data_IF_144104470076
#
_entry.id   IF_144104470076
#
_cell.length_a   1.000
_cell.length_b   1.000
_cell.length_c   1.000
_cell.angle_alpha   90.00
_cell.angle_beta   90.00
_cell.angle_gamma   90.00
#
_symmetry.space_group_name_H-M   'P 1'
#
loop_
_entity.id
_entity.type
_entity.pdbx_description
1 polymer ?
#
# COMPACT_ATOMS: atom_id res chain seq x y z
N UNK A 1 2.94 16.18 -18.39
CA UNK A 1 2.28 16.04 -19.24
C UNK A 1 1.26 15.33 -19.50
N UNK A 2 -0.28 15.28 -19.45
CA UNK A 2 -1.07 14.17 -19.55
C UNK A 2 -0.61 14.00 -21.09
N UNK A 3 -0.55 12.93 -21.64
CA UNK A 3 -0.25 12.96 -22.86
C UNK A 3 -1.68 12.20 -23.66
N UNK A 4 -2.45 11.23 -22.86
CA UNK A 4 -3.14 10.50 -23.16
C UNK A 4 -4.78 11.67 -23.52
N UNK A 5 -5.01 12.73 -22.36
CA UNK A 5 -6.15 13.14 -22.01
C UNK A 5 -6.31 15.34 -22.76
N UNK A 6 -6.93 14.91 -23.49
CA UNK A 6 -7.18 16.57 -24.11
C UNK A 6 -7.47 17.96 -23.06
N UNK A 7 -6.28 19.19 -23.25
CA UNK A 7 -6.01 20.18 -22.45
C UNK A 7 -7.43 20.50 -21.58
N UNK A 8 -8.32 20.71 -22.39
CA UNK A 8 -9.93 21.23 -21.87
C UNK A 8 -10.09 20.39 -20.45
N UNK A 9 -9.66 19.08 -20.24
CA UNK A 9 -10.54 17.85 -19.14
C UNK A 9 -9.33 17.29 -18.41
N UNK A 10 -7.86 18.39 -18.53
CA UNK A 10 -6.93 17.95 -17.59
C UNK A 10 -7.42 18.24 -16.14
N UNK A 11 -7.61 19.40 -15.55
CA UNK A 11 -8.06 19.38 -14.11
C UNK A 11 -8.93 18.19 -13.54
N UNK A 12 -10.02 17.87 -14.24
CA UNK A 12 -10.93 16.61 -13.94
C UNK A 12 -10.16 15.64 -13.75
N UNK A 13 -9.01 15.21 -14.93
CA UNK A 13 -8.30 14.05 -15.38
C UNK A 13 -7.62 13.82 -13.96
N UNK A 14 -6.57 14.78 -13.60
CA UNK A 14 -5.62 15.41 -12.11
C UNK A 14 -6.37 14.60 -10.60
N UNK A 15 -7.68 15.34 -10.82
CA UNK A 15 -8.65 14.99 -9.76
C UNK A 15 -9.14 14.09 -9.76
N UNK A 16 -9.44 12.98 -10.39
CA UNK A 16 -9.97 11.38 -10.66
C UNK A 16 -8.22 10.87 -10.40
N UNK A 17 -7.18 10.90 -10.71
CA UNK A 17 -6.26 10.45 -10.60
C UNK A 17 -5.71 10.32 -9.11
N UNK A 18 -6.31 11.60 -8.29
CA UNK A 18 -5.73 11.89 -6.86
C UNK A 18 -6.47 11.11 -6.02
N UNK A 19 -7.92 11.13 -6.65
CA UNK A 19 -8.76 10.07 -5.94
C UNK A 19 -8.24 8.40 -6.04
N UNK A 20 -7.81 8.25 -7.16
CA UNK A 20 -7.75 6.19 -7.14
C UNK A 20 -6.12 6.81 -6.28
N UNK A 21 -5.38 7.32 -6.48
CA UNK A 21 -3.94 7.15 -5.44
C UNK A 21 -4.21 6.88 -4.29
N UNK A 22 -5.26 7.63 -3.77
CA UNK A 22 -5.95 7.66 -2.16
C UNK A 22 -6.47 6.96 -1.72
N UNK A 23 -7.72 6.15 -2.80
CA UNK A 23 -8.07 4.93 -2.32
C UNK A 23 -7.71 3.57 -2.21
N UNK A 24 -6.39 3.55 -3.67
CA UNK A 24 -5.48 2.42 -3.42
C UNK A 24 -3.83 2.97 -2.73
N UNK A 25 -3.81 3.67 -2.38
CA UNK A 25 -2.91 4.36 -1.63
C UNK A 25 -2.50 4.04 0.06
N UNK A 26 -3.84 5.47 0.65
CA UNK A 26 -3.82 6.07 1.77
C UNK A 26 -4.44 5.39 2.57
N UNK A 27 -5.45 4.38 1.67
CA UNK A 27 -6.45 3.42 3.41
C UNK A 27 -5.56 1.76 2.87
N UNK A 28 -5.13 1.56 1.86
CA UNK A 28 -4.10 -0.37 2.66
C UNK A 28 -2.98 0.25 2.57
N UNK A 29 -2.63 1.18 2.63
CA UNK A 29 -1.16 1.67 3.10
C UNK A 29 -1.09 1.20 5.14
N UNK A 30 -2.23 2.04 5.88
CA UNK A 30 -2.08 1.71 6.90
C UNK A 30 -2.96 0.77 7.69
N UNK A 31 -3.77 0.29 6.99
CA UNK A 31 -3.91 -1.56 7.41
C UNK A 31 -2.98 -2.71 7.10
N UNK A 32 -2.62 -2.29 6.02
CA UNK A 32 -1.32 -2.96 5.64
C UNK A 32 -0.37 -3.08 6.88
N UNK A 33 0.51 -1.84 7.07
CA UNK A 33 0.97 -1.17 8.37
C UNK A 33 0.49 -2.06 9.71
N UNK A 34 -0.62 -1.52 10.33
CA UNK A 34 -1.37 -2.30 11.19
C UNK A 34 -1.00 -3.89 11.32
N UNK A 35 -1.30 -4.12 10.32
CA UNK A 35 -1.52 -5.86 10.14
C UNK A 35 0.18 -6.05 10.24
N UNK A 36 1.18 -5.66 9.52
CA UNK A 36 2.77 -5.95 10.07
C UNK A 36 3.24 -5.77 11.48
N UNK A 37 2.44 -4.80 11.96
CA UNK A 37 2.53 -4.51 13.42
C UNK A 37 1.95 -5.70 14.44
N UNK A 38 0.87 -5.77 13.94
CA UNK A 38 0.06 -7.18 15.21
C UNK A 38 1.22 -8.33 14.69
N UNK A 39 1.55 -8.54 13.48
CA UNK A 39 2.18 -9.91 13.22
C UNK A 39 3.77 -9.94 13.60
N UNK A 40 4.30 -8.82 14.06
CA UNK A 40 5.58 -8.76 14.39
C UNK A 40 5.54 -8.54 16.26
N UNK A 41 4.79 -9.26 17.15
CA UNK A 41 4.72 -8.68 18.61
C UNK A 41 4.72 -10.98 18.40
N UNK A 42 5.89 -10.52 19.76
CA UNK A 42 6.50 -11.59 20.00
C UNK A 42 5.43 -12.21 21.77
N UNK A 43 5.17 -10.71 22.47
CA UNK A 43 4.74 -10.66 23.48
C UNK A 43 3.09 -10.22 23.86
N UNK A 44 2.14 -10.11 23.49
CA UNK A 44 1.22 -9.55 23.80
C UNK A 44 1.02 -9.60 25.15
N UNK A 45 0.70 -8.24 25.97
CA UNK A 45 -0.46 -8.31 26.95
C UNK A 45 -1.54 -8.84 27.08
N UNK A 46 -1.59 -9.90 28.37
CA UNK A 46 -3.01 -10.68 28.28
C UNK A 46 -2.84 -10.26 29.56
N UNK A 47 -5.03 -9.44 29.70
CA UNK A 47 -5.09 -8.96 31.03
C UNK A 47 -5.68 -10.14 32.01
N UNK A 48 -5.85 -10.04 33.17
CA UNK A 48 -6.37 -11.14 34.61
C UNK A 48 -7.72 -11.66 33.37
N UNK A 49 -8.79 -10.86 32.85
CA UNK A 49 -9.58 -11.14 31.94
C UNK A 49 -9.48 -11.81 30.51
N UNK A 50 -8.29 -12.41 29.92
CA UNK A 50 -7.52 -13.26 29.14
C UNK A 50 -7.96 -12.12 27.79
N UNK A 51 -7.90 -10.64 28.04
CA UNK A 51 -8.27 -9.98 26.42
C UNK A 51 -6.79 -9.59 26.23
N UNK A 52 -6.53 -9.68 24.95
CA UNK A 52 -5.33 -8.95 24.76
C UNK A 52 -5.25 -7.86 24.61
N UNK A 53 -4.14 -7.09 24.67
CA UNK A 53 -4.02 -5.58 24.71
C UNK A 53 -3.02 -5.20 23.89
N UNK A 54 -1.93 -4.20 24.30
CA UNK A 54 -0.95 -3.74 23.36
C UNK A 54 0.38 -4.79 23.54
N UNK A 55 1.02 -4.75 22.43
CA UNK A 55 1.64 -5.72 22.52
C UNK A 55 3.09 -4.81 23.41
N UNK A 56 3.67 -6.07 24.06
CA UNK A 56 4.86 -5.83 25.24
C UNK A 56 6.52 -5.42 24.53
N UNK A 57 6.34 -6.23 23.17
CA UNK A 57 7.86 -6.51 22.59
C UNK A 57 7.67 -6.93 21.60
N UNK A 58 7.88 -6.11 20.90
CA UNK A 58 7.97 -6.29 19.06
C UNK A 58 9.18 -6.26 18.17
N UNK A 59 9.23 -7.58 17.71
CA UNK A 59 10.48 -7.95 16.47
C UNK A 59 10.59 -7.29 15.76
N UNK A 60 11.73 -6.52 16.02
CA UNK A 60 12.02 -5.40 14.56
C UNK A 60 12.89 -6.26 13.30
N UNK A 61 13.26 -7.18 13.22
CA UNK A 61 13.36 -8.10 12.37
C UNK A 61 12.43 -8.55 11.48
N UNK A 62 11.51 -9.27 12.10
CA UNK A 62 10.16 -9.72 11.99
C UNK A 62 9.60 -8.65 10.91
N UNK A 63 9.29 -7.36 11.42
CA UNK A 63 8.89 -5.90 11.25
C UNK A 63 9.42 -5.53 10.12
N UNK A 64 10.93 -5.60 9.84
CA UNK A 64 11.85 -4.46 8.49
C UNK A 64 11.31 -6.10 7.34
N UNK A 65 11.12 -7.21 7.48
CA UNK A 65 11.02 -8.08 6.75
C UNK A 65 9.67 -8.26 6.03
N UNK A 66 8.35 -7.85 7.42
CA UNK A 66 7.06 -7.89 6.54
C UNK A 66 6.69 -6.55 6.06
N UNK A 67 7.08 -5.21 5.96
CA UNK A 67 7.66 -3.99 5.33
C UNK A 67 8.31 -4.04 4.25
N UNK A 68 9.54 -4.79 4.18
CA UNK A 68 9.58 -5.23 3.26
C UNK A 68 9.25 -5.93 2.01
N UNK A 69 8.71 -6.63 2.61
CA UNK A 69 7.70 -7.63 1.56
C UNK A 69 6.70 -6.79 1.10
N UNK A 70 6.18 -6.15 1.74
CA UNK A 70 4.90 -5.43 1.39
C UNK A 70 5.44 -4.68 0.53
N UNK A 71 5.91 -3.77 0.37
CA UNK A 71 7.06 -2.74 -0.27
C UNK A 71 7.29 -3.03 -1.88
N UNK A 72 7.62 -4.59 -1.66
CA UNK A 72 8.28 -5.72 -2.84
C UNK A 72 7.05 -5.81 -3.48
N UNK A 73 6.11 -6.23 -3.15
CA UNK A 73 4.93 -6.48 -3.49
C UNK A 73 4.29 -5.56 -4.77
N UNK A 74 4.01 -4.37 -3.68
CA UNK A 74 3.28 -3.45 -4.19
C UNK A 74 4.52 -2.93 -5.44
N UNK A 75 5.62 -2.84 -5.79
CA UNK A 75 6.72 -2.82 -6.50
C UNK A 75 6.13 -3.35 -7.22
N UNK A 76 5.92 -5.24 -7.37
CA UNK A 76 5.92 -5.82 -8.47
C UNK A 76 4.61 -5.49 -8.91
N UNK A 77 3.91 -5.32 -8.17
CA UNK A 77 2.39 -5.21 -8.70
C UNK A 77 2.24 -4.00 -9.89
N UNK A 78 3.29 -3.10 -9.48
CA UNK A 78 3.66 -2.06 -10.41
C UNK A 78 3.50 -1.58 -11.45
N UNK A 79 4.93 -2.42 -11.15
CA UNK A 79 5.71 -3.07 -12.33
C UNK A 79 4.79 -3.68 -13.48
N UNK A 80 4.06 -4.76 -13.26
CA UNK A 80 3.20 -5.55 -14.08
C UNK A 80 2.14 -4.57 -14.73
N UNK A 81 1.62 -3.60 -13.86
CA UNK A 81 0.25 -2.48 -14.88
C UNK A 81 1.56 -2.09 -15.03
N UNK A 82 2.28 -1.20 -15.17
CA UNK A 82 3.45 -0.87 -16.82
C UNK A 82 3.51 -1.82 -17.60
N UNK A 83 4.08 -2.43 -17.51
CA UNK A 83 4.02 -4.07 -18.15
C UNK A 83 3.34 -4.04 -19.28
N UNK A 84 2.05 -3.94 -18.17
CA UNK A 84 0.63 -4.23 -19.38
C UNK A 84 0.02 -2.91 -19.93
N UNK A 85 0.89 -1.89 -19.76
CA UNK A 85 0.43 -0.49 -19.84
C UNK A 85 1.48 -0.36 -21.48
N UNK A 86 2.40 -0.69 -21.29
CA UNK A 86 3.40 -0.43 -22.63
C UNK A 86 2.84 -1.61 -23.58
N UNK A 87 2.52 -2.73 -23.26
CA UNK A 87 1.82 -3.67 -24.00
C UNK A 87 0.74 -3.60 -24.65
N UNK A 88 -0.32 -2.80 -24.40
CA UNK A 88 -1.41 -2.32 -24.90
C UNK A 88 -1.60 -0.72 -25.22
N UNK A 89 -0.56 0.00 -24.89
CA UNK A 89 -0.54 1.28 -25.33
C UNK A 89 0.20 1.42 -26.83
N UNK A 90 -1.09 1.44 -27.51
CA UNK A 90 -0.78 1.79 -29.38
C UNK A 90 -0.41 2.84 -29.27
N UNK A 91 0.56 3.73 -29.76
CA UNK A 91 1.21 5.21 -29.54
C UNK A 91 0.24 5.24 -30.75
N UNK A 92 -0.76 7.26 -31.03
CA UNK A 92 -0.81 7.44 -31.71
C UNK A 92 0.38 8.14 -33.05
#
# INVERSE_FOLDING_TARGET
VYRCVPDKQRSFALGVQSVFLRLLGTIPGPILFGVAIDNSCTLWDVNECKTKGACWLYDNERMAYLLMGISAACKIITIIFVIMAVCFYKPP
#
